data_IF_894254402010
#
_entry.id   IF_894254402010
#
_cell.length_a   1.000
_cell.length_b   1.000
_cell.length_c   1.000
_cell.angle_alpha   90.00
_cell.angle_beta   90.00
_cell.angle_gamma   90.00
#
_symmetry.space_group_name_H-M   'P 1'
#
loop_
_entity.id
_entity.type
_entity.pdbx_description
1 polymer ?
#
# COMPACT_ATOMS: atom_id res chain seq x y z
N UNK A 1 34.05 -11.19 7.51
CA UNK A 1 32.63 -10.78 7.07
C UNK A 1 31.45 -11.04 7.31
N UNK A 2 30.72 -11.95 8.18
CA UNK A 2 30.30 -12.38 9.31
C UNK A 2 29.49 -11.41 10.28
N UNK A 3 30.01 -10.72 10.89
CA UNK A 3 30.22 -9.75 12.00
C UNK A 3 29.80 -8.13 11.48
N UNK A 4 29.74 -7.84 10.11
CA UNK A 4 29.11 -6.60 9.14
C UNK A 4 27.58 -6.69 8.80
N UNK A 5 27.68 -8.14 8.94
CA UNK A 5 26.15 -8.95 7.95
C UNK A 5 25.19 -8.74 9.04
N UNK A 6 25.50 -9.34 10.00
CA UNK A 6 24.60 -9.46 11.63
C UNK A 6 24.36 -8.12 11.95
N UNK A 7 25.31 -7.02 11.72
CA UNK A 7 24.99 -5.42 12.53
C UNK A 7 24.02 -4.90 11.31
N UNK A 8 24.32 -5.50 9.89
CA UNK A 8 23.05 -4.67 8.99
C UNK A 8 21.86 -5.09 9.07
N UNK A 9 21.65 -6.66 9.61
CA UNK A 9 20.42 -7.08 10.08
C UNK A 9 19.74 -6.35 10.78
N UNK A 10 20.48 -6.27 12.34
CA UNK A 10 20.24 -5.88 13.11
C UNK A 10 19.36 -4.18 13.10
N UNK A 11 20.67 -3.85 12.43
CA UNK A 11 20.30 -2.11 12.31
C UNK A 11 18.66 -1.96 11.22
N UNK A 12 19.07 -2.86 10.31
CA UNK A 12 17.66 -2.64 9.01
C UNK A 12 16.58 -3.13 9.65
N UNK A 13 16.74 -4.37 10.91
CA UNK A 13 15.23 -4.23 11.83
C UNK A 13 14.86 -3.08 12.75
N UNK A 14 15.84 -3.05 12.98
CA UNK A 14 15.74 -2.00 14.27
C UNK A 14 15.33 -0.39 13.33
N UNK A 15 15.27 -0.24 12.06
CA UNK A 15 14.54 0.86 11.55
C UNK A 15 13.23 1.07 11.22
N UNK A 16 13.11 -0.54 11.11
CA UNK A 16 11.91 -0.89 10.98
C UNK A 16 10.91 -1.06 12.11
N UNK A 17 11.61 -1.10 13.33
CA UNK A 17 10.61 -1.15 14.39
C UNK A 17 10.91 -2.71 15.16
N UNK A 18 11.43 -3.55 14.05
CA UNK A 18 11.76 -5.15 15.21
C UNK A 18 12.84 -5.05 15.42
N UNK A 19 12.80 -5.87 16.13
CA UNK A 19 14.12 -6.63 17.24
C UNK A 19 14.00 -8.41 16.57
N UNK A 20 15.27 -8.83 16.32
CA UNK A 20 15.68 -10.02 15.46
C UNK A 20 15.91 -11.05 17.24
N UNK A 21 15.55 -11.70 17.68
CA UNK A 21 15.92 -13.15 18.36
C UNK A 21 17.28 -13.69 17.90
N UNK A 22 18.10 -13.89 18.72
CA UNK A 22 19.45 -14.52 18.18
C UNK A 22 19.61 -16.05 17.66
N UNK A 23 18.71 -16.91 17.54
CA UNK A 23 18.30 -17.98 16.80
C UNK A 23 17.71 -17.36 15.45
N UNK A 24 17.01 -16.27 15.32
CA UNK A 24 16.41 -15.80 13.72
C UNK A 24 17.76 -14.54 13.01
N UNK A 25 18.10 -14.38 13.71
CA UNK A 25 19.50 -14.00 13.20
C UNK A 25 20.77 -14.95 12.47
N UNK A 26 20.93 -16.14 13.61
CA UNK A 26 21.67 -16.87 13.15
C UNK A 26 20.86 -17.93 11.75
N UNK A 27 19.97 -18.06 11.73
CA UNK A 27 19.06 -18.69 10.84
C UNK A 27 19.08 -17.76 9.34
N UNK A 28 18.67 -16.52 9.39
CA UNK A 28 18.85 -15.65 8.30
C UNK A 28 19.98 -15.12 7.70
N UNK A 29 21.52 -15.19 8.63
CA UNK A 29 23.07 -14.95 8.54
C UNK A 29 23.29 -16.48 7.49
N UNK A 30 22.38 -17.60 7.28
CA UNK A 30 22.43 -19.21 6.47
C UNK A 30 21.84 -18.67 5.04
N UNK A 31 21.26 -17.61 4.89
CA UNK A 31 20.24 -18.01 3.45
C UNK A 31 20.99 -17.17 2.67
N UNK A 32 20.85 -17.71 1.53
CA UNK A 32 21.85 -16.92 0.05
C UNK A 32 21.43 -15.35 0.19
N UNK A 33 20.47 -14.72 0.79
CA UNK A 33 19.88 -13.14 0.32
C UNK A 33 19.26 -12.60 1.66
N UNK A 34 20.17 -12.58 3.05
CA UNK A 34 19.49 -12.02 4.26
C UNK A 34 19.20 -11.50 4.59
N UNK A 35 18.94 -10.06 3.63
CA UNK A 35 18.49 -9.00 3.39
C UNK A 35 17.29 -8.91 3.16
N UNK A 36 16.98 -9.56 1.96
CA UNK A 36 15.73 -9.86 1.31
C UNK A 36 14.97 -10.58 2.07
N UNK A 37 15.61 -11.86 2.83
CA UNK A 37 14.76 -12.42 3.52
C UNK A 37 13.86 -12.05 4.48
N UNK A 38 15.01 -10.89 5.33
CA UNK A 38 14.59 -10.49 6.45
C UNK A 38 13.44 -9.27 6.00
N UNK A 39 13.52 -8.33 5.07
CA UNK A 39 12.41 -7.43 4.40
C UNK A 39 10.89 -8.53 4.00
N UNK A 40 11.26 -9.69 3.62
CA UNK A 40 10.22 -10.58 3.63
C UNK A 40 9.43 -11.37 4.49
N UNK A 41 10.00 -11.45 6.02
CA UNK A 41 9.82 -11.76 6.77
C UNK A 41 8.95 -10.62 7.64
N UNK A 42 9.37 -9.19 7.72
CA UNK A 42 8.76 -7.99 8.44
C UNK A 42 7.14 -7.66 7.40
N UNK A 43 7.60 -8.08 5.93
CA UNK A 43 6.14 -7.55 5.11
C UNK A 43 4.78 -8.87 5.77
N UNK A 44 5.73 -10.07 5.82
CA UNK A 44 4.71 -10.60 6.33
C UNK A 44 3.95 -10.25 7.92
N UNK A 45 4.89 -10.12 8.53
CA UNK A 45 4.10 -9.94 10.23
C UNK A 45 3.10 -8.63 9.54
N UNK A 46 3.42 -7.47 9.13
CA UNK A 46 2.92 -6.58 8.75
C UNK A 46 1.65 -7.27 7.96
N UNK A 47 1.63 -8.00 6.89
CA UNK A 47 0.42 -7.92 6.50
C UNK A 47 -0.83 -8.86 7.11
N UNK A 48 -0.20 -9.95 7.95
CA UNK A 48 -1.08 -10.75 9.52
C UNK A 48 -1.38 -9.87 10.61
N UNK A 49 -0.85 -8.57 10.39
CA UNK A 49 -1.20 -7.67 11.72
C UNK A 49 -1.00 -8.27 13.03
N UNK A 50 0.10 -9.17 13.35
CA UNK A 50 0.87 -9.34 14.43
C UNK A 50 1.39 -8.09 15.19
N UNK A 51 0.72 -8.00 15.86
CA UNK A 51 1.62 -6.81 17.20
C UNK A 51 3.12 -6.82 17.62
N UNK A 52 3.14 -8.05 17.04
CA UNK A 52 4.65 -8.48 17.45
C UNK A 52 5.22 -7.62 16.84
N UNK A 53 6.24 -6.77 17.75
CA UNK A 53 7.66 -6.57 17.03
C UNK A 53 8.72 -7.28 17.18
N UNK A 54 8.62 -7.97 17.73
CA UNK A 54 9.90 -9.88 17.53
C UNK A 54 9.60 -10.27 16.52
N UNK A 55 10.84 -11.29 16.00
CA UNK A 55 11.12 -11.77 14.95
C UNK A 55 11.84 -12.63 15.32
N UNK A 56 11.49 -13.95 15.50
CA UNK A 56 11.59 -15.01 15.99
C UNK A 56 11.85 -16.37 14.63
N UNK A 57 12.55 -17.50 15.17
CA UNK A 57 13.36 -18.18 13.86
C UNK A 57 11.73 -18.91 13.42
N UNK A 58 10.73 -19.32 13.94
CA UNK A 58 9.25 -19.55 13.45
C UNK A 58 8.83 -18.71 12.82
N UNK A 59 9.04 -17.27 12.39
CA UNK A 59 9.21 -15.92 11.71
C UNK A 59 9.73 -16.35 9.99
N UNK A 60 10.92 -16.71 10.35
CA UNK A 60 11.90 -16.87 9.65
C UNK A 60 11.61 -18.22 8.95
N UNK A 61 11.52 -18.57 9.50
CA UNK A 61 11.14 -20.94 9.32
C UNK A 61 10.31 -20.88 7.97
N UNK A 62 8.78 -19.75 8.49
CA UNK A 62 7.62 -19.78 7.64
C UNK A 62 7.47 -19.09 6.32
N UNK A 63 8.95 -17.97 6.26
CA UNK A 63 9.37 -17.51 4.84
C UNK A 63 10.24 -18.36 4.01
N UNK A 64 11.01 -19.01 4.52
CA UNK A 64 11.72 -20.15 4.08
C UNK A 64 11.56 -21.71 3.85
N UNK A 65 10.50 -21.85 4.06
CA UNK A 65 9.39 -22.58 3.92
C UNK A 65 8.64 -22.56 2.58
N UNK A 66 7.81 -21.30 2.81
CA UNK A 66 6.93 -20.83 1.61
C UNK A 66 7.78 -20.06 0.68
N UNK A 67 9.17 -20.10 0.47
CA UNK A 67 10.18 -20.28 -0.54
C UNK A 67 10.22 -21.22 -1.11
N UNK A 68 10.77 -22.85 -0.18
CA UNK A 68 10.38 -23.73 -0.82
C UNK A 68 9.65 -24.70 -1.03
N UNK A 69 8.29 -24.30 -0.66
CA UNK A 69 7.07 -25.36 -1.22
C UNK A 69 7.14 -24.87 -2.89
N UNK A 70 6.54 -25.75 -3.50
CA UNK A 70 5.79 -25.27 -5.11
C UNK A 70 4.60 -24.67 -4.91
N UNK A 71 5.31 -23.10 -4.59
CA UNK A 71 4.40 -22.03 -4.44
C UNK A 71 3.12 -22.38 -5.97
N UNK A 72 2.04 -22.42 -5.82
CA UNK A 72 1.04 -22.57 -6.63
C UNK A 72 0.73 -21.38 -6.83
N UNK A 73 1.80 -20.27 -7.54
CA UNK A 73 1.56 -19.00 -7.79
C UNK A 73 1.46 -19.41 -9.33
N UNK A 74 0.40 -19.20 -9.46
CA UNK A 74 -0.15 -18.92 -11.04
C UNK A 74 1.06 -17.73 -11.17
N UNK A 75 2.05 -18.03 -11.90
CA UNK A 75 3.32 -17.05 -12.39
C UNK A 75 2.76 -16.30 -12.97
N UNK A 76 2.56 -15.15 -12.84
CA UNK A 76 2.44 -13.95 -13.24
C UNK A 76 3.73 -13.44 -14.20
N UNK A 77 3.78 -14.42 -14.80
CA UNK A 77 5.54 -14.26 -15.62
C UNK A 77 5.37 -12.68 -16.11
N UNK A 78 6.03 -11.79 -16.14
CA UNK A 78 6.07 -10.48 -16.85
C UNK A 78 6.15 -11.21 -18.33
N UNK A 79 5.05 -11.87 -18.77
CA UNK A 79 5.38 -11.53 -20.04
C UNK A 79 4.83 -10.03 -20.47
N UNK A 80 5.06 -9.46 -21.29
CA UNK A 80 4.01 -8.05 -21.66
C UNK A 80 2.78 -8.07 -21.43
N UNK A 81 2.07 -7.95 -20.71
CA UNK A 81 0.89 -8.54 -20.58
C UNK A 81 0.13 -7.75 -21.33
N UNK A 82 -0.31 -8.41 -22.48
CA UNK A 82 -1.28 -7.78 -23.06
C UNK A 82 -2.53 -6.96 -21.81
N UNK A 83 -2.55 -5.80 -22.27
CA UNK A 83 -3.38 -4.48 -21.99
C UNK A 83 -4.82 -5.31 -21.45
N UNK A 84 -5.01 -5.54 -19.90
CA UNK A 84 -5.91 -6.39 -20.10
C UNK A 84 -7.26 -5.90 -20.72
N UNK A 85 -7.97 -6.45 -20.88
CA UNK A 85 -9.18 -6.59 -22.07
C UNK A 85 -10.05 -5.10 -21.19
N UNK A 86 -10.26 -4.14 -22.46
CA UNK A 86 -11.33 -3.18 -21.81
C UNK A 86 -12.47 -3.70 -21.16
N UNK A 87 -12.65 -3.84 -19.73
CA UNK A 87 -14.28 -4.32 -19.15
C UNK A 87 -14.52 -3.05 -19.27
N UNK A 88 -15.88 -2.56 -19.34
CA UNK A 88 -16.38 -1.87 -19.40
C UNK A 88 -17.54 -2.11 -17.52
N UNK A 89 -16.05 -1.27 -16.92
CA UNK A 89 -17.27 -1.81 -15.57
C UNK A 89 -18.30 -0.97 -15.53
N UNK A 90 -19.12 -1.54 -15.10
CA UNK A 90 -20.28 -0.77 -14.98
C UNK A 90 -20.98 -1.05 -13.21
N UNK A 91 -21.24 -0.26 -12.51
CA UNK A 91 -21.43 -0.02 -11.29
C UNK A 91 -22.43 -0.54 -10.99
N UNK A 92 -23.26 -1.89 -10.62
CA UNK A 92 -24.61 -2.56 -10.10
C UNK A 92 -25.24 -1.58 -8.93
N UNK A 93 -25.61 -0.67 -8.68
CA UNK A 93 -25.96 0.13 -7.75
C UNK A 93 -26.96 -0.57 -7.09
N UNK A 94 -27.71 -1.73 -7.31
CA UNK A 94 -28.41 -2.09 -6.78
C UNK A 94 -27.74 -2.81 -5.47
N UNK A 95 -26.29 -2.95 -5.24
CA UNK A 95 -25.93 -3.64 -4.37
C UNK A 95 -24.40 -2.56 -3.16
N UNK A 96 -25.08 -1.43 -3.92
CA UNK A 96 -24.22 -0.12 -2.88
C UNK A 96 -24.67 0.28 -1.96
N UNK A 97 -25.82 0.17 -1.60
CA UNK A 97 -26.49 0.08 0.07
C UNK A 97 -25.55 -0.41 0.73
N UNK A 98 -25.36 -2.08 0.60
CA UNK A 98 -25.46 -2.87 1.18
C UNK A 98 -23.66 -2.99 1.99
N UNK A 99 -22.90 -2.37 1.12
CA UNK A 99 -21.39 -2.20 1.30
C UNK A 99 -21.56 -0.79 2.09
N UNK A 100 -21.91 -0.77 2.97
CA UNK A 100 -21.55 0.17 4.32
C UNK A 100 -19.94 -0.41 5.36
N UNK A 101 -19.29 0.52 4.78
CA UNK A 101 -17.86 1.04 5.82
C UNK A 101 -18.15 1.05 7.17
N UNK A 102 -18.05 0.03 8.49
CA UNK A 102 -17.85 0.77 9.47
C UNK A 102 -16.65 0.55 10.20
N UNK A 103 -16.36 1.82 10.96
CA UNK A 103 -14.96 1.91 11.31
C UNK A 103 -14.45 2.96 12.39
N UNK A 104 -13.89 3.17 12.37
CA UNK A 104 -13.33 4.76 13.85
C UNK A 104 -13.32 5.90 12.60
N UNK A 105 -13.04 6.84 13.31
CA UNK A 105 -12.82 8.36 12.63
C UNK A 105 -11.74 8.45 11.80
N UNK A 106 -10.93 8.28 12.37
CA UNK A 106 -9.51 8.04 11.68
C UNK A 106 -9.54 6.99 10.47
N UNK A 107 -9.77 5.79 10.58
CA UNK A 107 -10.13 5.08 9.40
C UNK A 107 -10.99 5.54 7.89
N UNK A 108 -12.08 6.39 8.29
CA UNK A 108 -12.75 7.17 7.32
C UNK A 108 -12.19 8.26 6.74
N UNK A 109 -11.12 9.11 7.64
CA UNK A 109 -9.63 10.07 6.70
C UNK A 109 -8.96 9.79 6.33
N UNK A 110 -8.61 8.50 7.08
CA UNK A 110 -7.39 7.70 6.06
C UNK A 110 -7.89 7.36 4.53
N UNK A 111 -8.81 6.38 4.62
CA UNK A 111 -9.50 6.14 3.79
C UNK A 111 -10.17 6.79 2.54
N UNK A 112 -10.78 8.33 3.10
CA UNK A 112 -10.97 9.41 2.20
C UNK A 112 -9.91 9.92 1.63
N UNK A 113 -8.90 10.37 2.33
CA UNK A 113 -7.73 11.29 1.73
C UNK A 113 -7.09 9.73 1.07
N UNK A 114 -7.05 8.83 0.90
CA UNK A 114 -6.12 7.88 -0.06
C UNK A 114 -6.94 7.59 -0.95
N UNK A 115 -8.35 7.70 -1.48
CA UNK A 115 -8.88 7.70 -2.49
C UNK A 115 -8.62 9.30 -2.86
N UNK A 116 -8.95 10.47 -2.60
CA UNK A 116 -8.72 11.22 -2.76
C UNK A 116 -7.33 11.71 -3.58
N UNK A 117 -5.72 11.64 -2.70
CA UNK A 117 -4.95 10.94 -3.49
C UNK A 117 -4.93 10.37 -5.01
N UNK A 118 -5.03 9.06 -4.34
CA UNK A 118 -4.77 8.58 -5.90
C UNK A 118 -5.70 8.86 -7.16
N UNK A 119 -7.26 9.52 -7.02
CA UNK A 119 -7.99 10.28 -8.02
C UNK A 119 -6.94 11.61 -8.62
N UNK A 120 -6.79 12.34 -7.54
CA UNK A 120 -6.22 13.23 -8.25
C UNK A 120 -4.85 13.12 -8.69
N UNK A 121 -4.00 12.22 -8.53
CA UNK A 121 -2.45 11.90 -9.63
C UNK A 121 -3.50 11.41 -10.72
N UNK A 122 -4.49 10.92 -10.92
CA UNK A 122 -5.20 10.57 -12.05
C UNK A 122 -5.50 11.47 -12.95
N UNK A 123 -5.88 12.75 -12.35
CA UNK A 123 -5.96 13.81 -13.20
C UNK A 123 -4.69 14.78 -13.38
N UNK A 124 -3.81 14.70 -12.18
CA UNK A 124 -2.43 15.67 -12.66
C UNK A 124 -2.02 15.28 -13.97
N UNK A 125 -2.22 13.76 -14.30
CA UNK A 125 -1.13 13.15 -15.14
C UNK A 125 -1.93 13.60 -16.45
N UNK A 126 -3.20 13.78 -16.15
CA UNK A 126 -4.79 13.86 -17.65
C UNK A 126 -5.10 15.31 -17.97
N UNK A 127 -5.07 15.76 -17.04
CA UNK A 127 -5.73 17.38 -16.92
C UNK A 127 -4.69 18.31 -16.77
N UNK A 128 -4.38 19.29 -17.44
CA UNK A 128 -3.57 20.83 -17.75
C UNK A 128 -4.04 21.81 -17.27
N UNK A 129 -3.03 21.88 -15.98
CA UNK A 129 -3.52 23.86 -15.22
C UNK A 129 -4.40 23.34 -14.32
N UNK A 130 -4.59 21.40 -13.91
CA UNK A 130 -4.78 21.38 -12.50
C UNK A 130 -4.29 22.30 -11.05
N UNK A 131 -5.28 22.64 -10.51
CA UNK A 131 -5.20 23.77 -9.34
C UNK A 131 -5.59 22.85 -7.82
N UNK A 132 -4.92 23.47 -7.09
CA UNK A 132 -5.38 23.08 -5.66
C UNK A 132 -6.60 24.27 -5.18
N UNK A 133 -6.78 24.08 -4.15
CA UNK A 133 -8.05 24.77 -3.37
C UNK A 133 -7.45 25.91 -2.96
N UNK A 134 -6.11 26.11 -2.86
CA UNK A 134 -5.63 27.40 -1.74
C UNK A 134 -5.55 28.23 -3.21
N UNK A 135 -5.13 28.23 -4.38
CA UNK A 135 -5.06 28.44 -5.64
C UNK A 135 -6.00 28.70 -6.61
N UNK A 136 -7.07 28.65 -6.16
CA UNK A 136 -8.57 28.75 -6.60
C UNK A 136 -8.91 29.69 -6.27
N UNK A 137 -8.99 29.92 -4.66
CA UNK A 137 -9.35 31.13 -4.00
C UNK A 137 -9.11 32.40 -4.44
N UNK A 138 -7.57 32.30 -4.87
CA UNK A 138 -7.12 33.15 -5.31
C UNK A 138 -7.35 34.16 -7.19
N UNK A 139 -8.19 33.52 -7.47
CA UNK A 139 -9.01 33.01 -8.83
C UNK A 139 -9.48 34.59 -8.74
N UNK A 140 -9.82 35.84 -10.25
CA UNK A 140 -10.06 36.64 -10.83
C UNK A 140 -11.57 36.15 -11.29
N UNK A 141 -12.14 36.84 -10.91
CA UNK A 141 -13.77 36.88 -11.37
C UNK A 141 -13.78 36.28 -13.31
N UNK A 142 -14.38 35.68 -13.41
CA UNK A 142 -13.94 35.38 -15.29
C UNK A 142 -13.09 34.29 -15.53
N UNK A 143 -11.85 33.95 -14.98
CA UNK A 143 -11.21 32.95 -14.84
C UNK A 143 -11.79 31.38 -14.57
N UNK A 144 -11.35 30.74 -15.95
CA UNK A 144 -11.42 29.57 -15.83
C UNK A 144 -10.85 28.75 -14.84
N UNK A 145 -10.63 27.50 -14.60
CA UNK A 145 -10.13 26.76 -13.65
C UNK A 145 -10.34 25.10 -12.95
N UNK A 146 -9.79 24.15 -13.43
CA UNK A 146 -10.11 22.61 -13.51
C UNK A 146 -9.46 22.53 -12.25
N UNK A 147 -10.05 21.74 -10.82
CA UNK A 147 -9.80 20.86 -9.37
C UNK A 147 -10.51 19.74 -9.48
N UNK A 148 -9.59 18.90 -8.95
CA UNK A 148 -9.93 17.55 -8.11
C UNK A 148 -10.67 17.52 -6.75
N UNK A 149 -11.59 17.47 -6.64
CA UNK A 149 -12.75 17.78 -4.95
C UNK A 149 -13.05 16.56 -4.85
N UNK A 150 -13.58 16.69 -3.60
CA UNK A 150 -14.17 15.64 -3.37
C UNK A 150 -16.07 16.46 -2.67
N UNK A 151 -17.02 15.57 -3.20
CA UNK A 151 -18.41 16.65 -2.87
C UNK A 151 -18.98 16.24 -1.22
N UNK A 152 -19.25 17.40 -0.83
CA UNK A 152 -19.86 16.90 0.54
C UNK A 152 -21.32 16.52 0.23
N UNK A 153 -22.07 17.85 -0.40
CA UNK A 153 -23.35 17.85 -0.86
C UNK A 153 -23.96 17.97 -2.14
N UNK A 154 -24.70 17.66 -2.65
CA UNK A 154 -25.27 18.50 -3.98
C UNK A 154 -26.83 18.91 -3.96
N UNK A 155 -26.93 20.34 -4.25
CA UNK A 155 -27.72 20.93 -3.96
C UNK A 155 -27.86 21.34 -4.90
N UNK A 156 -29.62 21.45 -5.59
CA UNK A 156 -29.94 21.57 -6.83
C UNK A 156 -30.96 22.99 -6.35
N UNK A 157 -30.28 23.77 -7.52
CA UNK A 157 -30.84 25.32 -7.39
C UNK A 157 -32.14 25.25 -8.38
N UNK A 158 -33.13 25.46 -7.71
CA UNK A 158 -34.89 25.77 -8.49
C UNK A 158 -34.23 26.91 -9.90
N UNK A 159 -34.61 25.85 -11.04
CA UNK A 159 -34.34 26.48 -11.97
C UNK A 159 -35.35 28.35 -12.48
#
# INVERSE_FOLDING_TARGET
MQRRLAKRLVDEAARKGYTLTKRALELLESVEDPLEALNKVIKRIQTLKTNSTIVDVADVERVIEFSRAPQKVEAATEAAAEPPPEFDVVVDERFTAEYRIKGAINEFQAYFRSRYEKLKRIFEERIRGLMDLKSLLKLREGQEAYAAVMLFERRESER
#
